data_IF_414543071290
#
_entry.id   IF_414543071290
#
_cell.length_a   1.000
_cell.length_b   1.000
_cell.length_c   1.000
_cell.angle_alpha   90.00
_cell.angle_beta   90.00
_cell.angle_gamma   90.00
#
_symmetry.space_group_name_H-M   'P 1'
#
loop_
_entity.id
_entity.type
_entity.pdbx_description
1 polymer ?
#
# COMPACT_ATOMS: atom_id res chain seq x y z
N UNK A 1 29.82 -18.61 -4.29
CA UNK A 1 28.86 -17.38 -4.29
C UNK A 1 28.24 -16.83 -5.21
N UNK A 2 27.17 -17.38 -6.16
CA UNK A 2 26.51 -16.60 -6.73
C UNK A 2 24.87 -15.89 -5.78
N UNK A 3 24.95 -14.86 -5.89
CA UNK A 3 23.54 -13.80 -6.27
C UNK A 3 22.78 -13.93 -6.67
N UNK A 4 21.91 -15.18 -7.43
CA UNK A 4 21.00 -15.29 -8.33
C UNK A 4 19.79 -15.51 -7.00
N UNK A 5 19.26 -13.81 -7.71
CA UNK A 5 17.94 -13.93 -6.75
C UNK A 5 17.32 -13.53 -8.59
N UNK A 6 16.87 -13.85 -9.48
CA UNK A 6 16.30 -13.87 -10.58
C UNK A 6 14.94 -13.64 -10.11
N UNK A 7 14.44 -12.10 -9.98
CA UNK A 7 13.11 -11.68 -10.04
C UNK A 7 12.74 -11.16 -11.65
N UNK A 8 12.24 -12.86 -11.94
CA UNK A 8 11.41 -12.59 -12.93
C UNK A 8 10.51 -11.80 -12.79
N UNK A 9 10.10 -10.79 -13.17
CA UNK A 9 9.26 -9.53 -13.66
C UNK A 9 8.10 -10.18 -14.19
N UNK A 10 7.52 -11.39 -13.99
CA UNK A 10 5.92 -12.12 -14.04
C UNK A 10 5.12 -11.27 -14.74
N UNK A 11 5.00 -10.31 -15.65
CA UNK A 11 4.02 -9.22 -15.98
C UNK A 11 2.82 -9.94 -16.63
N UNK A 12 2.00 -10.28 -15.36
CA UNK A 12 1.34 -11.49 -15.23
C UNK A 12 0.07 -11.44 -14.22
N UNK A 13 -0.26 -9.72 -13.10
CA UNK A 13 -1.56 -10.11 -12.61
C UNK A 13 -2.83 -8.90 -13.09
N UNK A 14 -3.02 -9.54 -13.72
CA UNK A 14 -4.79 -9.05 -14.08
C UNK A 14 -5.01 -9.65 -12.86
N UNK A 15 -5.80 -8.85 -11.71
CA UNK A 15 -5.73 -9.58 -9.86
C UNK A 15 -5.72 -8.43 -9.49
N UNK A 16 -7.24 -7.98 -8.72
CA UNK A 16 -7.39 -6.75 -7.96
C UNK A 16 -6.53 -6.71 -6.00
N UNK A 17 -5.67 -6.53 -6.43
CA UNK A 17 -4.82 -5.63 -5.37
C UNK A 17 -5.84 -5.05 -4.27
N UNK A 18 -5.86 -6.06 -2.95
CA UNK A 18 -6.36 -5.50 -1.77
C UNK A 18 -6.00 -4.29 -1.34
N UNK A 19 -6.90 -3.51 -0.87
CA UNK A 19 -6.85 -2.15 -0.11
C UNK A 19 -6.30 -2.90 1.43
N UNK A 20 -5.56 -1.72 2.03
CA UNK A 20 -4.68 -2.25 3.27
C UNK A 20 -5.78 -2.31 4.41
N UNK A 21 -6.95 -1.61 4.39
CA UNK A 21 -8.02 -1.39 5.09
C UNK A 21 -8.79 -3.34 5.38
N UNK A 22 -8.87 -3.76 4.05
CA UNK A 22 -9.74 -4.97 3.75
C UNK A 22 -8.77 -5.93 4.30
N UNK A 23 -7.27 -5.95 3.84
CA UNK A 23 -6.10 -6.96 4.55
C UNK A 23 -6.11 -7.31 6.11
N UNK A 24 -6.48 -5.79 6.44
CA UNK A 24 -6.54 -5.74 7.97
C UNK A 24 -7.69 -6.71 8.52
N UNK A 25 -9.31 -6.11 7.91
CA UNK A 25 -10.35 -6.96 8.41
C UNK A 25 -10.08 -8.45 8.01
N UNK A 26 -10.12 -9.11 7.11
CA UNK A 26 -9.70 -10.31 6.43
C UNK A 26 -8.88 -11.09 7.48
N UNK A 27 -7.51 -10.72 7.93
CA UNK A 27 -6.37 -10.86 8.70
C UNK A 27 -6.65 -11.08 10.48
N UNK A 28 -7.99 -10.54 10.74
CA UNK A 28 -8.02 -9.91 12.04
C UNK A 28 -6.87 -9.08 12.38
N UNK A 29 -6.55 -8.22 11.67
CA UNK A 29 -5.23 -7.43 12.54
C UNK A 29 -5.80 -6.28 12.92
N UNK A 30 -5.37 -5.89 14.10
CA UNK A 30 -5.60 -4.77 14.30
C UNK A 30 -4.90 -3.06 13.98
N UNK A 31 -5.11 -2.06 13.94
CA UNK A 31 -4.10 -1.07 13.43
C UNK A 31 -2.86 -0.77 14.67
N UNK A 32 -3.27 -1.42 15.64
CA UNK A 32 -2.47 -1.12 16.44
C UNK A 32 -1.07 -1.94 16.35
N UNK A 33 -1.40 -3.39 16.09
CA UNK A 33 -0.20 -4.15 16.12
C UNK A 33 0.45 -4.49 14.44
N UNK A 34 -0.69 -4.18 13.58
CA UNK A 34 0.03 -3.22 11.90
C UNK A 34 0.91 -2.52 12.07
N UNK A 35 0.61 -1.42 13.22
CA UNK A 35 1.69 -0.47 13.37
C UNK A 35 3.53 -0.88 13.75
N UNK A 36 2.79 -1.88 15.14
CA UNK A 36 3.61 -2.51 15.73
C UNK A 36 4.90 -2.84 14.84
N UNK A 37 4.44 -3.97 14.07
CA UNK A 37 4.93 -4.54 12.98
C UNK A 37 5.80 -3.63 11.65
N UNK A 38 5.05 -2.43 11.32
CA UNK A 38 5.56 -1.52 10.26
C UNK A 38 6.52 -0.82 11.06
N UNK A 39 7.07 -0.80 12.65
CA UNK A 39 7.62 0.34 13.68
C UNK A 39 6.92 1.66 13.01
N UNK A 40 5.85 1.85 13.38
CA UNK A 40 4.73 3.44 13.10
C UNK A 40 3.99 3.46 14.39
N UNK A 41 3.68 4.88 15.08
CA UNK A 41 2.49 4.77 15.76
C UNK A 41 1.53 4.64 14.72
N UNK A 42 0.36 3.86 15.74
CA UNK A 42 -1.15 3.57 15.34
C UNK A 42 -1.95 4.89 14.42
N UNK A 43 -1.68 6.21 14.92
CA UNK A 43 -1.71 7.27 14.70
C UNK A 43 -1.53 7.41 12.82
N UNK A 44 -0.28 6.76 12.05
CA UNK A 44 -0.16 7.01 11.06
C UNK A 44 -0.81 5.79 9.65
N UNK A 45 -0.93 4.82 10.53
CA UNK A 45 -1.69 3.67 10.01
C UNK A 45 -3.22 4.39 10.03
N UNK A 46 -3.97 4.84 10.78
CA UNK A 46 -5.26 5.63 10.70
C UNK A 46 -5.44 6.88 9.45
N UNK A 47 -3.87 7.17 9.45
CA UNK A 47 -3.90 8.98 8.33
C UNK A 47 -3.77 7.84 6.93
N UNK A 48 -2.96 6.46 6.66
CA UNK A 48 -3.22 5.90 5.75
C UNK A 48 -4.37 5.66 5.41
N UNK A 49 -4.55 5.04 5.82
CA UNK A 49 -5.81 4.13 6.15
C UNK A 49 -7.77 5.13 5.84
N UNK A 50 -7.62 6.62 6.65
CA UNK A 50 -8.73 7.47 6.37
C UNK A 50 -8.52 9.07 5.48
N UNK A 51 -7.16 8.95 6.10
CA UNK A 51 -6.52 10.65 5.76
C UNK A 51 -6.10 10.26 4.11
N UNK A 52 -6.11 11.06 2.96
CA UNK A 52 -5.61 11.10 1.56
C UNK A 52 -4.10 10.79 1.74
N UNK A 53 -3.07 10.22 2.88
CA UNK A 53 -1.89 10.31 3.34
C UNK A 53 -1.15 9.17 2.66
N UNK A 54 -0.56 9.45 1.71
CA UNK A 54 0.36 8.08 0.99
C UNK A 54 1.68 8.32 1.73
N UNK A 55 2.03 6.95 2.30
CA UNK A 55 3.22 6.17 2.40
C UNK A 55 4.41 6.86 2.21
N UNK A 56 5.72 6.71 2.11
CA UNK A 56 6.81 6.90 1.56
C UNK A 56 6.98 5.83 0.32
N UNK A 57 7.80 5.99 -0.48
CA UNK A 57 7.71 4.46 -1.30
C UNK A 57 8.89 3.72 -0.52
N UNK A 58 9.73 3.72 0.60
CA UNK A 58 10.27 3.03 1.44
C UNK A 58 9.06 2.40 2.27
N UNK A 59 7.93 3.16 2.65
CA UNK A 59 6.98 2.50 3.97
C UNK A 59 5.98 1.45 2.93
N UNK A 60 5.99 2.01 1.65
CA UNK A 60 5.03 0.61 0.95
C UNK A 60 5.31 -0.41 0.36
N UNK A 61 6.97 -0.38 0.15
CA UNK A 61 7.52 -1.65 -0.13
C UNK A 61 7.89 -2.34 0.82
N UNK A 62 7.78 -1.61 2.63
CA UNK A 62 7.52 -2.38 3.44
C UNK A 62 6.74 -3.11 4.00
N UNK A 63 5.20 -2.33 3.44
CA UNK A 63 3.54 -3.11 4.03
C UNK A 63 3.88 -3.87 2.69
N UNK A 64 3.96 -4.00 1.26
CA UNK A 64 4.15 -4.97 0.60
C UNK A 64 4.85 -6.30 0.73
N UNK A 65 6.10 -6.43 1.75
CA UNK A 65 6.93 -7.38 2.14
C UNK A 65 5.49 -8.01 3.72
N UNK A 66 5.43 -7.29 4.38
CA UNK A 66 5.28 -7.66 5.64
C UNK A 66 3.53 -8.56 4.98
N UNK A 67 2.75 -7.93 4.06
CA UNK A 67 1.17 -8.77 3.73
C UNK A 67 1.85 -9.68 2.67
N UNK A 68 2.55 -9.91 2.65
CA UNK A 68 2.84 -11.28 1.87
C UNK A 68 2.02 -10.74 0.36
N UNK A 69 2.63 -9.65 -0.30
CA UNK A 69 2.52 -8.85 -1.48
C UNK A 69 1.09 -9.02 -1.79
N UNK A 70 0.31 -8.79 -0.75
CA UNK A 70 -1.44 -8.72 -1.01
C UNK A 70 -1.39 -7.60 -1.30
N UNK A 71 -1.04 -6.34 -0.75
CA UNK A 71 -1.16 -5.08 -0.53
C UNK A 71 0.04 -4.31 -1.45
N UNK A 72 -0.72 -4.12 -2.90
CA UNK A 72 0.30 -3.68 -3.82
C UNK A 72 0.15 -2.11 -3.59
N UNK A 73 1.59 -1.83 -4.61
CA UNK A 73 2.29 -0.62 -5.24
C UNK A 73 1.16 0.52 -5.42
N UNK A 74 0.47 0.10 -6.40
CA UNK A 74 -0.78 0.59 -7.02
C UNK A 74 -2.08 1.37 -6.10
N UNK A 75 -2.37 0.62 -5.31
CA UNK A 75 -3.32 0.69 -4.68
C UNK A 75 -3.01 2.23 -3.62
N UNK A 76 -2.01 2.68 -3.48
CA UNK A 76 -1.42 4.17 -2.63
C UNK A 76 -1.71 4.79 -4.46
N UNK A 77 -1.63 4.33 -5.77
CA UNK A 77 -1.09 5.32 -6.30
C UNK A 77 -3.02 5.87 -7.29
N UNK A 78 -3.21 5.00 -6.98
CA UNK A 78 -5.15 5.06 -6.93
C UNK A 78 -6.01 6.83 -6.77
N UNK A 79 -5.27 6.77 -5.92
CA UNK A 79 -5.59 8.38 -5.02
C UNK A 79 -4.43 9.46 -5.33
N UNK A 80 -3.91 9.13 -6.62
CA UNK A 80 -3.37 10.41 -7.50
C UNK A 80 -3.95 10.73 -8.59
N UNK A 81 -5.13 10.49 -9.12
CA UNK A 81 -6.04 10.32 -10.55
C UNK A 81 -6.96 11.54 -10.37
N UNK A 82 -7.56 11.87 -9.11
CA UNK A 82 -8.61 13.03 -8.96
C UNK A 82 -8.25 14.21 -8.52
N UNK A 83 -7.70 15.01 -9.48
CA UNK A 83 -7.35 16.32 -8.80
C UNK A 83 -7.19 17.45 -10.09
N UNK A 84 -7.35 16.98 -11.67
CA UNK A 84 -7.14 18.00 -12.56
C UNK A 84 -8.19 18.59 -13.41
N UNK A 85 -9.65 18.69 -12.44
CA UNK A 85 -10.23 18.92 -13.30
C UNK A 85 -11.13 20.00 -12.69
N UNK A 86 -9.93 21.75 -12.61
CA UNK A 86 -10.34 22.99 -12.84
C UNK A 86 -10.19 23.44 -14.44
N UNK A 87 -11.48 23.47 -14.93
CA UNK A 87 -11.87 23.54 -15.98
C UNK A 87 -11.82 25.54 -16.28
N UNK A 88 -10.85 26.00 -16.51
CA UNK A 88 -10.42 26.98 -16.75
C UNK A 88 -11.63 27.24 -18.46
N UNK A 89 -12.73 27.80 -18.17
CA UNK A 89 -14.00 28.62 -19.19
C UNK A 89 -13.51 29.72 -18.80
N UNK A 90 -12.78 30.69 -20.49
CA UNK A 90 -12.56 31.65 -20.48
C UNK A 90 -13.21 31.93 -21.51
#
# INVERSE_FOLDING_TARGET
MPYEHNIQVNHTYCGCHMKLSQYLVVNGISQKQFAADLGVCQATIHKYLYEKSCPSGKRMMQIYQITDYQVGLMDWLEHFEDEDGQSLAG
#
